data_IF_209902496684
#
_entry.id   IF_209902496684
#
_cell.length_a   1.000
_cell.length_b   1.000
_cell.length_c   1.000
_cell.angle_alpha   90.00
_cell.angle_beta   90.00
_cell.angle_gamma   90.00
#
_symmetry.space_group_name_H-M   'P 1'
#
loop_
_entity.id
_entity.type
_entity.pdbx_description
1 polymer ?
#
# COMPACT_ATOMS: atom_id res chain seq x y z
N UNK A 1 24.18 51.28 -9.45
CA UNK A 1 22.75 51.58 -9.45
C UNK A 1 22.28 50.19 -10.37
N UNK A 2 22.88 49.07 -10.76
CA UNK A 2 22.65 48.34 -11.32
C UNK A 2 23.00 46.63 -10.61
N UNK A 3 23.35 46.80 -9.33
CA UNK A 3 23.28 45.92 -8.84
C UNK A 3 22.10 45.01 -8.00
N UNK A 4 21.16 45.18 -7.51
CA UNK A 4 19.87 45.42 -7.15
C UNK A 4 19.05 44.73 -7.83
N UNK A 5 19.68 44.88 -9.34
CA UNK A 5 18.52 44.32 -10.48
C UNK A 5 18.68 43.21 -10.76
N UNK A 6 19.91 42.68 -10.52
CA UNK A 6 20.19 40.91 -10.45
C UNK A 6 19.97 40.30 -8.93
N UNK A 7 19.76 40.59 -7.78
CA UNK A 7 19.54 40.46 -6.68
C UNK A 7 17.57 39.75 -6.53
N UNK A 8 16.67 40.94 -7.44
CA UNK A 8 15.64 40.81 -7.57
C UNK A 8 15.47 39.56 -8.80
N UNK A 9 16.13 39.21 -9.86
CA UNK A 9 15.45 38.01 -10.19
C UNK A 9 15.77 37.02 -10.24
N UNK A 10 16.60 36.78 -9.03
CA UNK A 10 17.21 35.38 -8.10
C UNK A 10 16.11 34.58 -7.52
N UNK A 11 15.49 35.68 -6.95
CA UNK A 11 14.55 35.36 -5.78
C UNK A 11 13.33 34.49 -6.41
N UNK A 12 12.36 34.89 -6.72
CA UNK A 12 11.40 33.88 -8.00
C UNK A 12 11.48 33.23 -9.00
N UNK A 13 13.01 32.79 -9.00
CA UNK A 13 13.62 31.54 -9.91
C UNK A 13 13.85 30.39 -8.96
N UNK A 14 14.60 31.02 -8.08
CA UNK A 14 14.19 29.71 -6.59
C UNK A 14 13.27 29.08 -6.02
N UNK A 15 12.16 30.06 -5.75
CA UNK A 15 11.01 29.69 -5.68
C UNK A 15 10.06 28.39 -6.18
N UNK A 16 10.35 29.11 -7.89
CA UNK A 16 9.59 27.97 -8.49
C UNK A 16 10.80 26.75 -8.96
N UNK A 17 12.06 27.05 -8.73
CA UNK A 17 12.82 25.67 -8.73
C UNK A 17 12.70 24.74 -7.68
N UNK A 18 12.28 25.68 -6.54
CA UNK A 18 11.92 24.58 -4.87
C UNK A 18 10.47 24.03 -5.74
N UNK A 19 9.47 24.25 -5.94
CA UNK A 19 8.29 24.36 -6.22
C UNK A 19 8.15 22.90 -7.16
N UNK A 20 8.67 22.97 -8.68
CA UNK A 20 9.13 21.74 -9.36
C UNK A 20 10.02 20.73 -8.74
N UNK A 21 11.12 21.19 -7.67
CA UNK A 21 11.48 19.79 -7.28
C UNK A 21 10.27 19.23 -5.98
N UNK A 22 9.98 19.96 -5.44
CA UNK A 22 8.58 19.10 -4.73
C UNK A 22 7.53 18.82 -4.93
N UNK A 23 7.54 19.65 -6.25
CA UNK A 23 6.56 18.70 -7.03
C UNK A 23 6.42 17.58 -7.90
N UNK A 24 7.92 17.52 -8.69
CA UNK A 24 8.77 15.91 -8.57
C UNK A 24 8.96 14.89 -7.45
N UNK A 25 9.11 15.64 -6.23
CA UNK A 25 9.19 14.63 -5.15
C UNK A 25 7.97 14.02 -4.68
N UNK A 26 6.87 15.12 -4.31
CA UNK A 26 6.06 14.64 -3.49
C UNK A 26 4.99 13.61 -4.28
N UNK A 27 4.78 13.73 -5.73
CA UNK A 27 4.05 12.90 -6.79
C UNK A 27 4.63 11.20 -6.24
N UNK A 28 5.81 10.68 -5.60
CA UNK A 28 6.35 9.79 -5.27
C UNK A 28 5.92 9.01 -4.58
N UNK A 29 5.16 9.37 -3.53
CA UNK A 29 4.91 8.83 -2.26
C UNK A 29 3.08 8.21 -2.40
N UNK A 30 3.21 6.85 -3.37
CA UNK A 30 1.72 6.94 -2.79
C UNK A 30 1.70 6.14 -1.18
N UNK A 31 0.37 6.32 -0.77
CA UNK A 31 0.34 5.91 0.77
C UNK A 31 -0.08 4.44 0.47
N UNK A 32 0.45 3.79 1.56
CA UNK A 32 0.61 2.11 1.43
C UNK A 32 -0.61 1.85 2.51
N UNK A 33 -2.09 1.19 2.12
CA UNK A 33 -2.87 0.87 3.30
C UNK A 33 -2.83 -0.47 4.02
N UNK A 34 -2.57 -0.95 5.07
CA UNK A 34 -2.51 -1.77 5.47
C UNK A 34 -4.33 -2.08 5.89
N UNK A 35 -5.06 -3.02 5.06
CA UNK A 35 -5.68 -3.84 4.96
C UNK A 35 -6.06 -5.21 5.98
N UNK A 36 -7.18 -5.60 6.53
CA UNK A 36 -7.54 -6.75 7.64
C UNK A 36 -8.43 -7.73 6.61
N UNK A 37 -7.78 -8.78 6.35
CA UNK A 37 -8.63 -9.96 5.75
C UNK A 37 -9.34 -10.88 6.86
N UNK A 38 -10.84 -11.29 7.13
CA UNK A 38 -10.98 -11.95 8.15
C UNK A 38 -10.97 -13.28 7.37
N UNK A 39 -11.20 -14.37 8.01
CA UNK A 39 -11.27 -15.35 7.74
C UNK A 39 -12.44 -15.86 8.21
N UNK A 40 -12.94 -16.29 7.56
CA UNK A 40 -14.73 -16.92 8.23
C UNK A 40 -15.18 -18.20 8.68
N UNK A 41 -14.76 -19.01 7.67
CA UNK A 41 -14.90 -20.81 7.37
C UNK A 41 -13.54 -21.27 7.26
N UNK A 42 -13.26 -22.51 7.36
CA UNK A 42 -12.39 -23.26 7.27
C UNK A 42 -12.60 -24.28 5.85
N UNK A 43 -12.71 -23.67 5.15
CA UNK A 43 -13.22 -24.57 3.86
C UNK A 43 -11.88 -23.91 2.85
N UNK A 44 -11.49 -25.41 1.91
CA UNK A 44 -10.02 -25.09 1.47
C UNK A 44 -9.85 -23.80 0.56
N UNK A 45 -11.23 -23.58 0.08
CA UNK A 45 -11.53 -22.47 -0.95
C UNK A 45 -12.43 -21.49 -0.71
N UNK A 46 -12.92 -20.76 -1.77
CA UNK A 46 -13.53 -20.34 -1.83
C UNK A 46 -13.96 -18.83 -1.09
N UNK A 47 -14.85 -18.03 -0.67
CA UNK A 47 -15.69 -16.98 -0.21
C UNK A 47 -15.25 -17.15 1.48
N UNK A 48 -14.52 -16.21 1.99
CA UNK A 48 -14.09 -16.14 3.50
C UNK A 48 -13.07 -17.36 3.77
N UNK A 49 -12.38 -18.05 3.09
CA UNK A 49 -11.36 -19.14 3.12
C UNK A 49 -10.22 -18.48 3.28
N UNK A 50 -9.13 -18.77 4.42
CA UNK A 50 -7.85 -18.45 4.07
C UNK A 50 -6.97 -18.57 2.91
N UNK A 51 -7.35 -19.65 1.70
CA UNK A 51 -7.02 -19.24 0.65
C UNK A 51 -7.45 -17.51 -0.07
N UNK A 52 -8.87 -17.53 0.04
CA UNK A 52 -8.99 -16.10 -0.45
C UNK A 52 -8.70 -14.32 -0.07
N UNK A 53 -8.58 -15.13 1.47
CA UNK A 53 -8.00 -14.13 2.35
C UNK A 53 -6.11 -13.93 1.62
N UNK A 54 -5.49 -14.98 1.50
CA UNK A 54 -4.43 -14.84 1.06
C UNK A 54 -4.23 -14.06 -0.18
N UNK A 55 -5.30 -14.63 -1.48
CA UNK A 55 -5.57 -14.10 -2.77
C UNK A 55 -5.59 -12.31 -2.53
N UNK A 56 -6.39 -11.99 -1.70
CA UNK A 56 -7.07 -10.52 -1.28
C UNK A 56 -5.86 -9.95 -0.66
N UNK A 57 -5.14 -10.16 0.37
CA UNK A 57 -3.86 -9.44 0.40
C UNK A 57 -2.84 -9.12 -0.29
N UNK A 58 -2.42 -10.14 -1.68
CA UNK A 58 -1.41 -10.57 -1.90
C UNK A 58 -1.71 -9.16 -3.56
N UNK A 59 -2.76 -9.33 -3.54
CA UNK A 59 -3.71 -8.24 -4.42
C UNK A 59 -3.77 -6.92 -3.93
N UNK A 60 -3.36 -6.62 -2.85
CA UNK A 60 -2.79 -5.10 -2.41
C UNK A 60 -1.51 -5.29 -2.21
N UNK A 61 -0.78 -3.54 -2.40
CA UNK A 61 0.73 -3.42 -2.04
C UNK A 61 0.85 -3.24 -0.54
N UNK A 62 1.64 -3.61 -0.12
CA UNK A 62 1.87 -3.07 1.51
C UNK A 62 1.66 -4.30 2.46
N UNK A 63 1.73 -4.10 3.36
CA UNK A 63 1.62 -4.94 4.51
C UNK A 63 0.24 -5.29 4.94
N UNK A 64 -0.32 -5.97 4.98
CA UNK A 64 -1.60 -6.65 5.44
C UNK A 64 -2.24 -7.60 6.63
N UNK A 65 -3.05 -7.62 7.50
CA UNK A 65 -3.12 -8.61 8.11
C UNK A 65 -4.37 -9.14 7.90
N UNK A 66 -3.79 -11.01 7.73
CA UNK A 66 -5.07 -11.91 8.27
C UNK A 66 -5.10 -12.40 9.40
N UNK A 67 -6.62 -11.78 9.45
CA UNK A 67 -7.32 -12.25 11.22
C UNK A 67 -8.39 -13.75 10.85
N UNK A 68 -8.35 -14.59 11.97
CA UNK A 68 -8.88 -15.75 11.94
C UNK A 68 -10.51 -15.08 13.00
N UNK A 69 -11.72 -14.91 12.11
CA UNK A 69 -12.79 -14.91 13.08
C UNK A 69 -13.28 -15.66 14.25
N UNK A 70 -13.68 -15.29 15.45
CA UNK A 70 -13.87 -16.00 16.87
C UNK A 70 -14.57 -17.52 16.48
N UNK A 71 -15.10 -17.40 15.47
CA UNK A 71 -16.17 -18.73 15.60
C UNK A 71 -15.07 -19.87 14.29
N UNK A 72 -13.96 -19.23 14.09
CA UNK A 72 -13.21 -20.25 13.14
C UNK A 72 -12.51 -21.50 14.07
N UNK A 73 -12.80 -22.74 14.31
CA UNK A 73 -11.84 -23.72 14.70
C UNK A 73 -12.08 -24.97 14.04
N UNK A 74 -11.30 -25.53 14.54
CA UNK A 74 -10.91 -26.71 13.90
C UNK A 74 -9.50 -27.04 12.44
N UNK A 75 -9.51 -27.48 11.64
CA UNK A 75 -8.83 -27.71 10.81
C UNK A 75 -9.29 -27.44 9.55
N UNK A 76 -8.45 -26.24 8.75
CA UNK A 76 -8.61 -26.51 7.06
C UNK A 76 -7.80 -27.48 6.77
N UNK A 77 -8.49 -28.29 6.19
CA UNK A 77 -8.41 -29.47 5.37
C UNK A 77 -8.18 -28.61 3.75
N UNK A 78 -6.33 -28.98 3.36
CA UNK A 78 -6.04 -28.09 1.97
C UNK A 78 -6.26 -29.42 1.15
N UNK A 79 -6.78 -28.44 -0.45
CA UNK A 79 -6.92 -29.77 -1.28
C UNK A 79 -6.01 -29.54 -2.33
N UNK A 80 -4.85 -28.46 -2.11
CA UNK A 80 -4.01 -27.93 -2.85
C UNK A 80 -3.28 -26.88 -2.37
N UNK A 81 -1.90 -26.69 -2.49
CA UNK A 81 -0.82 -25.94 -1.64
C UNK A 81 -1.06 -24.35 -1.83
N UNK A 82 -1.58 -23.38 -0.74
CA UNK A 82 -1.50 -21.82 -0.86
C UNK A 82 -0.68 -21.23 -1.33
N UNK A 83 -1.44 -19.90 -1.94
CA UNK A 83 -0.71 -19.50 -2.93
C UNK A 83 0.40 -18.48 -2.07
N UNK A 84 1.49 -18.20 -2.95
CA UNK A 84 2.87 -17.97 -2.27
C UNK A 84 1.89 -16.52 -1.87
N UNK A 85 3.52 -15.96 -0.86
CA UNK A 85 3.41 -14.69 -0.26
C UNK A 85 4.23 -13.62 -1.19
N UNK A 86 3.37 -12.40 -1.79
CA UNK A 86 4.18 -11.91 -2.72
C UNK A 86 4.81 -10.46 -1.87
#
# INVERSE_FOLDING_TARGET
MKINRLLASLIPGLGLTLSFLWMLTAGLMTPVYADSYTVTNTNAGGPGSLRQAILNANANAGHDTITFGPNVTGTITLTDALPAID
#
